data_IF_104623639465
#
_entry.id   IF_104623639465
#
_cell.length_a   1.000
_cell.length_b   1.000
_cell.length_c   1.000
_cell.angle_alpha   90.00
_cell.angle_beta   90.00
_cell.angle_gamma   90.00
#
_symmetry.space_group_name_H-M   'P 1'
#
loop_
_entity.id
_entity.type
_entity.pdbx_description
1 polymer ?
#
# COMPACT_ATOMS: atom_id res chain seq x y z
N UNK A 1 58.96 -155.17 114.67
CA UNK A 1 57.72 -154.77 114.72
C UNK A 1 58.58 -153.03 115.15
N UNK A 2 59.75 -153.07 115.57
CA UNK A 2 60.06 -151.76 115.64
C UNK A 2 60.44 -150.78 115.07
N UNK A 3 60.65 -151.38 113.30
CA UNK A 3 61.07 -150.87 112.08
C UNK A 3 59.69 -149.69 111.36
N UNK A 4 58.35 -150.65 112.00
CA UNK A 4 57.18 -150.33 111.45
C UNK A 4 56.52 -149.38 112.57
N UNK A 5 56.93 -149.34 113.94
CA UNK A 5 56.51 -148.15 114.50
C UNK A 5 57.28 -146.71 114.19
N UNK A 6 58.64 -146.71 113.75
CA UNK A 6 59.73 -145.49 114.14
C UNK A 6 59.14 -145.03 112.86
N UNK A 7 59.01 -145.97 111.13
CA UNK A 7 58.07 -145.22 110.30
C UNK A 7 56.83 -144.61 110.38
N UNK A 8 55.88 -144.94 110.97
CA UNK A 8 54.74 -144.15 110.97
C UNK A 8 54.43 -143.58 112.26
N UNK A 9 55.69 -143.20 113.02
CA UNK A 9 56.12 -142.43 113.68
C UNK A 9 56.66 -141.05 113.04
N UNK A 10 57.67 -141.15 111.87
CA UNK A 10 58.20 -140.28 111.10
C UNK A 10 57.28 -139.77 109.95
N UNK A 11 56.35 -140.93 109.54
CA UNK A 11 55.20 -140.17 109.41
C UNK A 11 53.93 -139.61 109.60
N UNK A 12 53.93 -139.90 110.97
CA UNK A 12 53.06 -139.32 111.55
C UNK A 12 53.71 -137.83 111.49
N UNK A 13 54.95 -137.58 111.91
CA UNK A 13 55.65 -136.41 112.01
C UNK A 13 55.95 -135.67 110.87
N UNK A 14 56.33 -136.04 109.99
CA UNK A 14 56.00 -135.73 108.59
C UNK A 14 54.54 -134.83 107.80
N UNK A 15 53.49 -136.00 108.02
CA UNK A 15 51.91 -135.25 107.53
C UNK A 15 51.71 -134.62 108.95
N UNK A 16 52.67 -134.40 109.95
CA UNK A 16 51.93 -132.47 111.12
C UNK A 16 52.62 -131.34 110.56
N UNK A 17 54.02 -131.45 110.24
CA UNK A 17 55.39 -130.64 109.13
C UNK A 17 54.54 -130.23 108.06
N UNK A 18 53.81 -131.13 107.06
CA UNK A 18 53.36 -130.70 105.92
C UNK A 18 51.83 -129.71 106.07
N UNK A 19 51.32 -130.56 107.15
CA UNK A 19 49.71 -130.11 107.63
C UNK A 19 50.21 -128.36 108.00
N UNK A 20 50.99 -128.36 108.70
CA UNK A 20 51.02 -126.49 109.75
C UNK A 20 52.24 -126.04 108.60
N UNK A 21 52.93 -126.93 107.64
CA UNK A 21 53.05 -125.88 106.71
C UNK A 21 52.12 -125.41 105.39
N UNK A 22 51.55 -126.22 105.17
CA UNK A 22 50.15 -125.94 104.53
C UNK A 22 49.15 -125.18 105.12
N UNK A 23 49.03 -124.93 106.44
CA UNK A 23 48.40 -123.88 107.57
C UNK A 23 49.27 -122.71 107.15
N UNK A 24 50.59 -122.71 107.32
CA UNK A 24 51.01 -121.59 107.37
C UNK A 24 51.47 -120.73 106.29
N UNK A 25 51.10 -121.96 105.12
CA UNK A 25 51.02 -121.07 103.71
C UNK A 25 49.77 -120.83 103.49
N UNK A 26 48.59 -121.33 103.70
CA UNK A 26 47.33 -121.36 103.41
C UNK A 26 47.00 -119.88 104.38
N UNK A 27 47.46 -119.53 105.32
CA UNK A 27 47.32 -118.05 105.88
C UNK A 27 47.45 -116.83 105.03
N UNK A 28 48.83 -116.60 104.44
CA UNK A 28 48.83 -115.62 103.45
C UNK A 28 48.30 -115.76 101.89
N UNK A 29 47.87 -116.99 101.72
CA UNK A 29 47.18 -116.94 100.31
C UNK A 29 45.69 -116.55 100.58
N UNK A 30 45.26 -117.02 102.09
CA UNK A 30 44.01 -116.29 102.34
C UNK A 30 44.16 -114.64 102.06
N UNK A 31 45.01 -114.49 102.97
CA UNK A 31 45.45 -112.45 102.92
C UNK A 31 45.42 -112.26 102.17
N UNK A 32 45.82 -112.69 100.53
CA UNK A 32 46.49 -111.97 99.71
C UNK A 32 44.87 -112.15 98.69
N UNK A 33 44.23 -113.56 98.80
CA UNK A 33 42.88 -113.38 98.19
C UNK A 33 42.06 -112.57 98.72
N UNK A 34 42.15 -111.95 99.83
CA UNK A 34 41.45 -111.12 100.59
C UNK A 34 41.67 -109.58 100.19
N UNK A 35 42.94 -109.04 99.86
CA UNK A 35 43.75 -108.27 99.72
C UNK A 35 43.29 -107.85 98.38
N UNK A 36 43.37 -108.78 97.19
CA UNK A 36 42.74 -109.24 95.48
C UNK A 36 41.47 -108.37 95.95
N UNK A 37 40.19 -109.60 96.83
CA UNK A 37 39.19 -109.53 96.64
C UNK A 37 39.00 -107.88 96.78
N UNK A 38 39.65 -107.13 97.99
CA UNK A 38 39.41 -105.69 98.43
C UNK A 38 39.49 -104.70 96.98
N UNK A 39 40.75 -105.28 96.35
CA UNK A 39 41.63 -103.90 95.29
C UNK A 39 40.59 -104.47 94.67
N UNK A 40 39.85 -105.53 93.84
CA UNK A 40 38.90 -106.03 92.94
C UNK A 40 37.44 -104.95 93.73
N UNK A 41 37.30 -104.92 94.65
CA UNK A 41 36.33 -104.42 95.18
C UNK A 41 35.85 -102.67 94.90
N UNK A 42 37.52 -102.25 95.27
CA UNK A 42 37.71 -101.11 95.00
C UNK A 42 37.76 -100.37 93.90
N UNK A 43 38.25 -100.95 92.86
CA UNK A 43 38.28 -100.79 91.52
C UNK A 43 36.94 -101.03 90.80
N UNK A 44 36.12 -101.50 91.67
CA UNK A 44 34.62 -101.86 90.93
C UNK A 44 33.48 -100.66 91.33
N UNK A 45 33.97 -100.16 92.40
CA UNK A 45 33.44 -98.99 93.27
C UNK A 45 33.82 -97.96 92.09
N UNK A 46 35.34 -97.69 92.01
CA UNK A 46 36.16 -96.52 91.19
C UNK A 46 35.44 -96.43 89.74
N UNK A 47 35.51 -97.96 88.99
CA UNK A 47 34.67 -97.92 87.68
C UNK A 47 33.10 -97.61 87.55
N UNK A 48 32.58 -98.09 88.99
CA UNK A 48 31.10 -97.70 88.83
C UNK A 48 30.92 -95.64 89.50
N UNK A 49 31.27 -95.47 89.73
CA UNK A 49 31.46 -94.40 90.25
C UNK A 49 31.78 -92.97 88.37
N UNK A 50 32.97 -93.57 87.56
CA UNK A 50 33.27 -93.40 86.73
C UNK A 50 32.10 -93.41 85.67
N UNK A 51 31.21 -94.72 85.27
CA UNK A 51 30.12 -94.89 85.00
C UNK A 51 28.98 -93.83 85.35
N UNK A 52 29.03 -93.43 86.42
CA UNK A 52 28.02 -92.60 86.49
C UNK A 52 28.17 -91.37 86.64
N UNK A 53 29.27 -90.66 86.38
CA UNK A 53 29.74 -89.60 85.60
C UNK A 53 30.03 -89.23 84.67
N UNK A 54 30.16 -90.31 83.81
CA UNK A 54 30.11 -90.46 82.34
C UNK A 54 28.62 -90.88 81.85
N UNK A 55 27.90 -91.18 82.52
CA UNK A 55 26.18 -91.37 82.20
C UNK A 55 25.44 -89.74 82.79
N UNK A 56 25.95 -89.01 83.69
CA UNK A 56 25.73 -87.61 83.63
C UNK A 56 25.99 -86.62 82.72
N UNK A 57 27.28 -86.73 82.46
CA UNK A 57 27.43 -85.88 81.34
C UNK A 57 26.77 -86.46 80.42
N UNK A 58 26.82 -87.13 79.72
CA UNK A 58 26.21 -87.73 78.81
C UNK A 58 25.04 -87.08 78.66
N UNK A 59 24.01 -87.42 79.91
CA UNK A 59 22.33 -86.72 80.20
C UNK A 59 22.37 -85.79 79.70
N UNK A 60 23.52 -84.82 80.08
CA UNK A 60 23.50 -83.18 80.37
C UNK A 60 23.55 -82.80 78.87
N UNK A 61 24.58 -83.55 77.81
CA UNK A 61 24.99 -82.96 76.68
C UNK A 61 23.63 -83.34 75.98
N UNK A 62 23.10 -84.42 76.35
CA UNK A 62 21.48 -85.04 75.10
C UNK A 62 20.73 -83.50 75.86
N UNK A 63 20.39 -83.00 77.06
CA UNK A 63 19.42 -82.05 76.91
C UNK A 63 20.10 -80.92 76.80
N UNK A 64 21.31 -80.44 76.28
CA UNK A 64 22.13 -79.31 75.35
C UNK A 64 21.28 -79.44 74.06
N UNK A 65 21.92 -80.66 73.74
CA UNK A 65 21.59 -80.82 71.94
C UNK A 65 20.43 -80.88 71.64
N UNK A 66 19.39 -81.43 72.64
CA UNK A 66 17.92 -81.22 72.23
C UNK A 66 17.12 -79.64 72.72
N UNK A 67 17.66 -79.03 73.10
CA UNK A 67 17.65 -76.91 73.60
C UNK A 67 18.16 -76.76 72.44
N UNK A 68 19.31 -76.94 72.03
CA UNK A 68 19.91 -76.16 70.78
C UNK A 68 19.33 -76.36 69.63
N UNK A 69 18.63 -77.93 69.45
CA UNK A 69 17.62 -78.34 68.36
C UNK A 69 16.42 -77.57 68.45
N UNK A 70 16.15 -77.53 69.54
CA UNK A 70 14.61 -76.61 69.67
C UNK A 70 14.69 -74.65 69.50
N UNK A 71 15.94 -74.68 69.48
CA UNK A 71 16.36 -73.25 69.15
C UNK A 71 16.47 -72.93 68.16
N UNK A 72 17.20 -73.67 67.39
CA UNK A 72 17.96 -73.86 65.76
C UNK A 72 16.47 -74.17 65.15
N UNK A 73 15.52 -74.85 65.37
CA UNK A 73 14.11 -74.57 65.01
C UNK A 73 12.98 -73.36 64.87
N UNK A 74 13.37 -73.21 65.80
CA UNK A 74 12.38 -71.29 66.45
C UNK A 74 13.01 -70.64 65.31
N UNK A 75 14.38 -70.61 65.74
CA UNK A 75 15.14 -69.49 64.85
C UNK A 75 14.60 -69.60 63.07
N UNK A 76 14.73 -70.65 62.65
CA UNK A 76 14.63 -71.55 60.98
C UNK A 76 12.93 -70.85 61.01
N UNK A 77 12.83 -71.24 61.90
CA UNK A 77 10.66 -70.72 61.87
C UNK A 77 10.73 -69.35 61.57
N UNK A 78 11.18 -68.53 62.58
CA UNK A 78 11.54 -67.25 62.69
C UNK A 78 11.91 -66.24 61.76
N UNK A 79 12.82 -67.21 61.13
CA UNK A 79 13.61 -66.57 59.89
C UNK A 79 12.88 -66.71 58.38
N UNK A 80 12.68 -67.65 58.37
CA UNK A 80 11.60 -67.84 56.93
C UNK A 80 9.92 -66.68 57.43
N UNK A 81 9.42 -66.51 58.29
CA UNK A 81 8.21 -65.73 58.68
C UNK A 81 8.68 -64.33 58.59
N UNK A 82 10.08 -64.08 58.96
CA UNK A 82 10.28 -62.88 58.55
C UNK A 82 11.03 -62.85 56.51
N UNK A 83 11.09 -63.72 56.39
CA UNK A 83 11.48 -63.77 54.84
C UNK A 83 10.06 -63.41 54.08
N UNK A 84 9.43 -64.09 54.21
CA UNK A 84 7.80 -64.39 53.91
C UNK A 84 7.49 -62.67 54.12
N UNK A 85 7.21 -62.23 54.90
CA UNK A 85 6.50 -60.88 55.12
C UNK A 85 7.79 -59.61 54.87
N UNK A 86 8.92 -60.06 54.30
CA UNK A 86 10.29 -59.22 53.56
C UNK A 86 9.08 -59.01 52.03
N UNK A 87 8.85 -60.40 51.68
CA UNK A 87 8.69 -60.78 50.31
C UNK A 87 7.76 -59.95 50.17
N UNK A 88 7.34 -60.14 51.10
CA UNK A 88 5.33 -59.29 50.90
C UNK A 88 5.06 -57.80 50.72
N UNK A 89 6.16 -56.63 51.60
CA UNK A 89 6.62 -55.78 51.91
C UNK A 89 7.44 -55.20 50.16
N UNK A 90 8.65 -56.15 50.09
CA UNK A 90 8.79 -55.78 48.65
C UNK A 90 7.67 -55.71 47.90
N UNK A 91 6.75 -57.16 47.66
CA UNK A 91 5.99 -56.82 46.35
C UNK A 91 4.81 -56.07 46.46
N UNK A 92 4.65 -55.32 47.63
CA UNK A 92 3.57 -54.24 47.58
C UNK A 92 4.33 -52.97 47.32
N UNK A 93 5.70 -52.78 47.81
CA UNK A 93 6.21 -51.15 47.22
C UNK A 93 6.45 -51.67 45.89
N UNK A 94 6.50 -52.74 45.02
CA UNK A 94 6.93 -52.66 43.65
C UNK A 94 5.32 -52.34 43.32
N UNK A 95 3.96 -52.65 43.32
CA UNK A 95 3.04 -52.77 43.61
C UNK A 95 2.64 -50.76 43.27
N UNK A 96 3.17 -50.20 44.32
CA UNK A 96 3.25 -48.90 44.41
C UNK A 96 4.08 -47.93 43.49
N UNK A 97 4.99 -48.55 43.27
CA UNK A 97 6.10 -47.64 41.94
C UNK A 97 5.54 -48.49 40.56
N UNK A 98 5.11 -49.46 40.53
CA UNK A 98 4.43 -49.09 39.16
C UNK A 98 2.80 -48.30 39.06
N UNK A 99 2.06 -48.67 39.81
CA UNK A 99 1.09 -47.93 40.04
C UNK A 99 1.34 -46.13 40.13
N UNK A 100 2.32 -45.51 40.56
CA UNK A 100 2.99 -44.57 40.37
C UNK A 100 3.68 -44.00 38.95
N UNK A 101 4.10 -45.02 38.69
CA UNK A 101 4.96 -44.71 37.10
C UNK A 101 3.95 -45.25 36.18
N UNK A 102 2.56 -45.88 36.49
CA UNK A 102 1.36 -45.64 35.78
C UNK A 102 0.84 -43.70 35.49
N UNK A 103 0.44 -43.53 36.79
CA UNK A 103 0.19 -42.14 36.92
C UNK A 103 0.98 -41.00 36.34
N UNK A 104 2.51 -41.04 36.42
CA UNK A 104 3.40 -40.10 35.92
C UNK A 104 2.93 -40.38 34.45
N UNK A 105 3.07 -41.52 33.65
CA UNK A 105 2.93 -41.41 32.32
C UNK A 105 1.53 -40.99 31.88
N UNK A 106 0.38 -41.40 32.43
CA UNK A 106 -0.76 -40.77 32.50
C UNK A 106 -0.95 -39.01 32.45
N UNK A 107 -0.26 -38.97 33.68
CA UNK A 107 0.14 -37.07 33.61
C UNK A 107 0.76 -36.39 32.57
N UNK A 108 2.04 -36.79 32.04
CA UNK A 108 3.19 -36.94 30.94
C UNK A 108 2.19 -36.50 29.63
N UNK A 109 1.36 -37.52 29.34
CA UNK A 109 0.19 -37.38 28.24
C UNK A 109 -0.43 -36.52 28.24
N UNK A 110 -1.10 -36.29 29.53
CA UNK A 110 -2.08 -35.00 29.09
C UNK A 110 -1.38 -33.65 29.43
N UNK A 111 -0.17 -33.28 29.77
CA UNK A 111 0.96 -32.25 29.42
C UNK A 111 1.04 -32.36 27.88
N UNK A 112 1.16 -33.53 27.53
CA UNK A 112 1.68 -33.06 26.07
C UNK A 112 0.55 -32.96 25.08
N UNK A 113 -0.70 -33.70 25.39
CA UNK A 113 -2.03 -33.21 24.84
C UNK A 113 -2.45 -31.87 25.08
N UNK A 114 -1.94 -30.71 26.05
CA UNK A 114 -2.19 -29.72 26.40
C UNK A 114 -1.35 -28.93 25.61
N UNK A 115 -0.18 -29.41 25.53
CA UNK A 115 1.10 -28.43 24.94
C UNK A 115 0.59 -28.22 23.37
N UNK A 116 0.15 -29.63 23.11
CA UNK A 116 -0.14 -29.54 21.27
C UNK A 116 -1.36 -28.58 21.04
N UNK A 117 -2.47 -28.33 22.10
CA UNK A 117 -3.41 -27.43 22.41
C UNK A 117 -3.33 -26.42 22.75
N UNK A 118 -2.39 -25.78 23.30
CA UNK A 118 -1.52 -24.43 23.40
C UNK A 118 -1.24 -23.98 22.37
N UNK A 119 -0.32 -24.71 21.79
CA UNK A 119 0.39 -24.52 20.35
C UNK A 119 -0.40 -24.14 19.21
N UNK A 120 -1.58 -25.10 19.01
CA UNK A 120 -2.69 -24.75 17.96
C UNK A 120 -3.49 -23.29 18.41
N UNK A 121 -3.74 -23.12 19.64
CA UNK A 121 -4.06 -21.45 20.36
C UNK A 121 -3.36 -20.72 19.64
N UNK A 122 -2.08 -20.79 20.16
CA UNK A 122 -1.37 -19.61 20.02
C UNK A 122 -1.34 -19.27 18.28
N UNK A 123 -1.14 -20.52 17.49
CA UNK A 123 -1.18 -20.06 15.93
C UNK A 123 -2.43 -19.77 15.36
N UNK A 124 -3.52 -20.21 15.96
CA UNK A 124 -4.80 -19.42 15.63
C UNK A 124 -5.00 -18.49 15.95
N UNK A 125 -4.49 -17.85 17.24
CA UNK A 125 -4.05 -15.66 17.77
C UNK A 125 -3.25 -15.54 16.68
N UNK A 126 -2.32 -16.15 16.06
CA UNK A 126 -1.19 -15.71 15.20
C UNK A 126 -1.86 -14.80 13.98
N UNK A 127 -2.97 -16.34 13.66
CA UNK A 127 -3.76 -16.06 12.29
C UNK A 127 -4.45 -14.71 12.38
N UNK A 128 -5.01 -14.26 13.93
CA UNK A 128 -6.27 -13.58 13.70
C UNK A 128 -5.74 -11.91 13.96
N UNK A 129 -4.51 -11.90 14.41
CA UNK A 129 -3.61 -10.92 14.54
C UNK A 129 -3.43 -9.99 12.72
N UNK A 130 -2.73 -11.30 12.21
CA UNK A 130 -2.68 -11.35 10.49
C UNK A 130 -3.90 -10.99 10.19
N UNK A 131 -5.08 -11.58 10.28
CA UNK A 131 -6.44 -10.81 9.99
C UNK A 131 -7.21 -9.25 10.17
N UNK A 132 -6.72 -9.30 11.18
CA UNK A 132 -6.92 -7.98 11.70
C UNK A 132 -6.13 -6.46 11.46
N UNK A 133 -4.83 -6.93 11.11
CA UNK A 133 -3.68 -6.27 10.25
C UNK A 133 -4.19 -6.13 8.93
N UNK A 134 -4.45 -7.00 8.13
CA UNK A 134 -5.03 -7.00 7.06
C UNK A 134 -6.33 -6.53 6.74
N UNK A 135 -7.03 -6.50 7.96
CA UNK A 135 -8.29 -5.36 7.44
C UNK A 135 -8.14 -3.89 7.88
N UNK A 136 -7.51 -3.47 8.85
CA UNK A 136 -7.28 -2.19 8.97
C UNK A 136 -6.67 -1.55 7.84
N UNK A 137 -5.55 -2.46 6.97
CA UNK A 137 -5.13 -1.90 5.40
C UNK A 137 -6.76 -1.80 4.22
N UNK A 138 -7.04 -2.29 4.73
CA UNK A 138 -8.15 -2.91 3.68
C UNK A 138 -9.39 -1.66 4.14
N UNK A 139 -9.66 -1.19 5.65
CA UNK A 139 -10.25 -0.27 5.61
C UNK A 139 -9.37 1.05 5.62
N UNK A 140 -8.53 1.70 5.66
CA UNK A 140 -7.67 2.60 5.01
C UNK A 140 -7.58 3.08 3.54
N UNK A 141 -7.38 1.70 2.95
CA UNK A 141 -7.53 1.79 1.21
C UNK A 141 -9.24 2.19 1.24
N UNK A 142 -10.30 1.69 1.65
CA UNK A 142 -11.05 1.74 1.36
C UNK A 142 -11.61 3.41 2.25
N UNK A 143 -11.08 4.04 2.74
CA UNK A 143 -11.32 5.38 3.09
C UNK A 143 -10.79 6.23 2.09
N UNK A 144 -9.26 5.60 1.80
CA UNK A 144 -8.72 7.05 -0.03
C UNK A 144 -9.92 7.03 -0.73
N UNK A 145 -10.36 5.49 -1.13
CA UNK A 145 -10.96 5.42 -2.34
C UNK A 145 -12.52 6.03 -2.25
N UNK A 146 -13.16 6.22 -0.77
CA UNK A 146 -13.86 6.84 -0.76
C UNK A 146 -14.03 8.76 -0.84
N UNK A 147 -12.38 9.48 -0.38
CA UNK A 147 -12.46 10.77 -0.41
C UNK A 147 -12.39 10.59 -2.18
N UNK A 148 -11.25 9.98 -2.75
CA UNK A 148 -11.18 10.13 -4.34
C UNK A 148 -12.38 10.25 -4.89
N UNK A 149 -13.63 8.97 -4.81
CA UNK A 149 -14.48 9.44 -4.58
C UNK A 149 -15.51 10.61 -4.82
N UNK A 150 -15.19 11.05 -3.60
CA UNK A 150 -15.92 12.38 -3.49
C UNK A 150 -15.39 13.61 -4.08
N UNK A 151 -13.97 13.34 -4.31
CA UNK A 151 -13.36 14.51 -5.11
C UNK A 151 -13.67 14.10 -6.69
N UNK A 152 -14.18 13.57 -6.98
CA UNK A 152 -13.92 12.86 -8.88
C UNK A 152 -15.41 13.39 -8.40
N UNK A 153 -16.44 13.21 -7.79
CA UNK A 153 -17.59 13.47 -7.77
C UNK A 153 -18.00 15.51 -7.61
N UNK A 154 -17.28 15.44 -6.81
CA UNK A 154 -17.00 17.25 -6.49
C UNK A 154 -16.40 17.88 -8.30
N UNK A 155 -15.80 17.32 -9.05
CA UNK A 155 -15.38 17.74 -10.12
C UNK A 155 -16.45 17.75 -11.36
N UNK A 156 -17.04 16.39 -11.02
CA UNK A 156 -18.29 15.94 -12.00
C UNK A 156 -18.86 17.04 -11.93
N UNK A 157 -19.60 17.43 -10.77
CA UNK A 157 -20.21 18.60 -10.93
C UNK A 157 -20.15 19.97 -10.94
N UNK A 158 -18.98 20.34 -10.64
CA UNK A 158 -18.59 22.20 -11.21
C UNK A 158 -18.23 22.10 -12.78
N UNK A 159 -18.24 20.65 -13.45
CA UNK A 159 -17.87 20.87 -14.95
C UNK A 159 -19.33 20.47 -15.52
N UNK A 160 -20.49 20.19 -14.54
CA UNK A 160 -21.75 20.03 -15.50
C UNK A 160 -22.19 21.12 -14.71
N UNK A 161 -22.17 21.85 -13.88
CA UNK A 161 -22.19 23.35 -13.84
C UNK A 161 -21.78 24.82 -14.63
N UNK A 162 -20.33 24.29 -15.16
CA UNK A 162 -19.77 24.62 -16.39
C UNK A 162 -20.36 24.35 -18.00
N UNK A 163 -20.81 23.40 -17.74
CA UNK A 163 -21.45 22.93 -18.77
C UNK A 163 -22.84 23.78 -19.52
N UNK A 164 -23.54 24.10 -18.13
CA UNK A 164 -25.07 24.29 -18.28
C UNK A 164 -24.66 26.03 -18.38
N UNK A 165 -23.77 26.69 -17.77
CA UNK A 165 -23.62 28.09 -18.32
C UNK A 165 -22.92 28.26 -19.64
N UNK A 166 -22.05 27.47 -19.69
CA UNK A 166 -21.57 27.54 -21.40
C UNK A 166 -23.32 27.55 -22.53
N UNK A 167 -23.67 26.73 -21.92
CA UNK A 167 -24.74 26.19 -22.97
C UNK A 167 -25.70 27.29 -22.93
N UNK A 168 -26.19 28.02 -21.98
CA UNK A 168 -26.65 29.03 -21.92
C UNK A 168 -26.81 30.12 -22.43
N UNK A 169 -25.30 30.63 -22.61
CA UNK A 169 -24.42 31.65 -23.22
C UNK A 169 -24.63 31.25 -24.54
N UNK A 170 -24.18 29.91 -25.35
CA UNK A 170 -24.53 29.65 -26.58
C UNK A 170 -25.90 29.65 -26.88
N UNK A 171 -27.08 29.26 -26.44
CA UNK A 171 -28.21 29.79 -26.50
C UNK A 171 -28.70 31.71 -26.74
N UNK A 172 -28.44 31.60 -25.63
CA UNK A 172 -28.49 33.33 -25.80
C UNK A 172 -27.47 34.35 -27.10
N UNK A 173 -25.90 33.51 -27.36
CA UNK A 173 -25.40 34.22 -28.66
C UNK A 173 -26.29 33.78 -29.68
N UNK A 174 -26.68 32.28 -29.53
CA UNK A 174 -27.52 31.95 -31.04
C UNK A 174 -28.87 32.53 -31.82
N UNK A 175 -29.69 33.10 -30.23
CA UNK A 175 -30.80 34.07 -30.81
C UNK A 175 -30.88 35.59 -30.76
N UNK A 176 -29.34 35.90 -30.44
CA UNK A 176 -28.56 37.22 -30.59
C UNK A 176 -28.49 37.22 -32.63
N UNK A 177 -27.87 35.64 -32.84
CA UNK A 177 -27.40 35.82 -34.09
C UNK A 177 -28.72 35.75 -35.30
N UNK A 178 -29.97 34.84 -34.24
CA UNK A 178 -31.11 34.65 -35.57
C UNK A 178 -31.79 36.31 -35.45
N UNK A 179 -31.59 37.22 -34.38
CA UNK A 179 -31.75 38.47 -34.56
C UNK A 179 -31.48 38.96 -35.67
N UNK A 180 -30.09 39.19 -35.52
CA UNK A 180 -29.19 39.85 -36.59
C UNK A 180 -29.46 39.39 -37.65
N UNK A 181 -29.51 38.43 -37.88
CA UNK A 181 -29.87 37.81 -39.39
C UNK A 181 -31.32 37.93 -39.84
N UNK A 182 -32.15 38.18 -39.27
CA UNK A 182 -33.71 38.98 -39.36
C UNK A 182 -33.39 39.87 -40.16
N UNK A 183 -32.47 41.09 -39.19
CA UNK A 183 -32.73 42.38 -39.56
C UNK A 183 -31.67 42.58 -40.58
N UNK A 184 -30.60 41.99 -41.02
CA UNK A 184 -29.54 41.73 -41.82
C UNK A 184 -30.71 41.57 -43.24
N UNK A 185 -31.93 40.75 -43.34
CA UNK A 185 -32.12 40.01 -44.32
C UNK A 185 -33.31 41.52 -44.76
N UNK A 186 -34.15 41.85 -43.95
CA UNK A 186 -34.76 43.15 -43.96
C UNK A 186 -34.32 44.57 -44.41
N UNK A 187 -32.75 44.48 -43.85
CA UNK A 187 -32.36 45.89 -44.59
C UNK A 187 -31.57 45.48 -46.12
N UNK A 188 -31.35 43.97 -46.35
CA UNK A 188 -31.06 43.80 -47.94
C UNK A 188 -32.46 43.81 -48.89
N UNK A 189 -33.42 43.35 -47.91
CA UNK A 189 -34.48 43.95 -48.80
C UNK A 189 -34.87 45.42 -49.00
N UNK A 190 -34.35 45.92 -48.28
CA UNK A 190 -34.52 47.68 -47.91
C UNK A 190 -33.80 48.01 -49.08
N UNK A 191 -32.42 47.72 -49.24
CA UNK A 191 -31.37 47.62 -50.32
C UNK A 191 -32.21 47.40 -51.44
N UNK A 192 -32.29 46.24 -52.12
CA UNK A 192 -33.12 46.20 -53.30
C UNK A 192 -34.11 46.88 -53.68
N UNK A 193 -35.04 47.28 -52.96
CA UNK A 193 -36.19 48.35 -53.44
C UNK A 193 -35.64 49.82 -53.57
N UNK A 194 -34.66 50.24 -53.02
CA UNK A 194 -34.11 51.57 -53.19
C UNK A 194 -33.11 51.33 -54.19
N UNK A 195 -32.78 50.28 -54.19
CA UNK A 195 -31.45 49.78 -56.41
C UNK A 195 -32.67 50.18 -57.25
N UNK A 196 -33.66 49.22 -57.21
CA UNK A 196 -35.00 49.46 -58.04
C UNK A 196 -35.22 50.79 -58.22
N UNK A 197 -36.07 51.52 -56.73
CA UNK A 197 -35.81 52.75 -57.87
C UNK A 197 -34.77 53.97 -57.78
N UNK A 198 -34.10 53.47 -57.67
CA UNK A 198 -33.04 54.21 -58.28
C UNK A 198 -32.80 54.07 -59.61
N UNK A 199 -32.91 52.57 -59.87
CA UNK A 199 -32.77 52.06 -61.24
C UNK A 199 -34.03 52.78 -62.33
N UNK A 200 -35.18 52.92 -61.78
CA UNK A 200 -36.33 53.83 -62.22
C UNK A 200 -35.87 55.23 -62.60
N UNK A 201 -35.95 55.96 -61.67
CA UNK A 201 -35.01 57.38 -61.61
C UNK A 201 -33.97 57.39 -62.35
N UNK A 202 -32.79 56.85 -62.95
CA UNK A 202 -32.20 56.57 -63.53
C UNK A 202 -32.73 56.29 -65.17
N UNK A 203 -33.52 55.34 -65.47
CA UNK A 203 -34.59 55.45 -66.40
C UNK A 203 -35.22 56.73 -67.32
N UNK A 204 -36.07 57.19 -65.98
CA UNK A 204 -36.75 58.58 -66.23
C UNK A 204 -35.42 59.58 -66.51
N UNK A 205 -34.33 59.76 -66.18
CA UNK A 205 -33.50 60.82 -66.14
C UNK A 205 -32.93 60.50 -67.32
N UNK A 206 -32.79 59.33 -67.96
CA UNK A 206 -31.95 58.95 -69.26
C UNK A 206 -32.97 59.13 -70.34
N UNK A 207 -34.36 58.96 -70.11
CA UNK A 207 -35.53 58.88 -71.37
C UNK A 207 -35.37 61.34 -71.23
N UNK A 208 -35.43 61.85 -69.90
CA UNK A 208 -35.66 63.15 -69.84
C UNK A 208 -34.40 63.76 -70.80
N UNK A 209 -33.27 63.51 -70.33
CA UNK A 209 -31.67 63.66 -71.24
C UNK A 209 -31.73 63.59 -72.29
N UNK A 210 -32.37 62.58 -73.08
CA UNK A 210 -32.60 61.67 -74.24
C UNK A 210 -33.55 62.79 -75.21
N UNK A 211 -34.70 63.02 -74.35
CA UNK A 211 -35.84 64.06 -74.95
C UNK A 211 -35.17 65.68 -74.95
N UNK A 212 -34.76 66.01 -74.26
CA UNK A 212 -33.90 67.24 -74.12
C UNK A 212 -32.63 67.32 -75.07
N UNK A 213 -31.73 66.41 -75.49
CA UNK A 213 -30.76 66.19 -76.28
C UNK A 213 -31.53 66.13 -78.19
N UNK A 214 -32.85 65.70 -77.88
CA UNK A 214 -33.63 65.90 -79.17
C UNK A 214 -34.32 67.26 -79.46
N UNK A 215 -34.56 67.76 -78.64
CA UNK A 215 -34.86 68.98 -78.37
C UNK A 215 -33.85 70.38 -78.53
N UNK A 216 -32.69 70.08 -78.15
CA UNK A 216 -31.30 71.16 -78.82
C UNK A 216 -30.74 70.88 -79.58
N UNK A 217 -31.07 69.82 -80.76
CA UNK A 217 -30.40 69.73 -81.64
C UNK A 217 -31.07 70.74 -82.73
N UNK A 218 -32.47 71.47 -82.49
CA UNK A 218 -33.23 71.97 -83.72
C UNK A 218 -33.23 73.61 -83.56
N UNK A 219 -32.54 74.35 -82.71
CA UNK A 219 -32.87 75.81 -82.65
C UNK A 219 -30.91 76.76 -82.79
N UNK A 220 -29.62 75.73 -82.69
CA UNK A 220 -29.02 76.61 -82.89
C UNK A 220 -28.10 76.56 -84.24
N UNK A 221 -27.56 77.53 -84.49
CA UNK A 221 -26.67 78.01 -86.32
C UNK A 221 -27.51 78.21 -87.32
N UNK A 222 -28.85 79.15 -87.52
CA UNK A 222 -29.50 79.74 -88.51
C UNK A 222 -29.69 81.53 -88.12
N UNK A 223 -28.68 81.87 -87.92
CA UNK A 223 -28.53 83.71 -88.25
C UNK A 223 -29.33 83.96 -89.51
N UNK A 224 -30.56 84.40 -90.08
CA UNK A 224 -30.74 84.43 -91.38
C UNK A 224 -29.96 85.34 -92.00
N UNK A 225 -29.53 84.95 -93.25
CA UNK A 225 -28.78 85.86 -94.21
C UNK A 225 -28.94 86.88 -94.77
N UNK A 226 -30.56 87.13 -94.73
CA UNK A 226 -31.03 88.57 -94.56
C UNK A 226 -30.30 89.38 -93.97
N UNK A 227 -30.52 89.47 -92.37
CA UNK A 227 -30.35 90.01 -91.21
C UNK A 227 -28.84 90.63 -91.34
N UNK A 228 -27.75 89.60 -91.76
CA UNK A 228 -26.36 89.93 -91.66
C UNK A 228 -26.53 91.03 -93.18
N UNK A 229 -27.32 90.59 -94.24
CA UNK A 229 -26.74 91.61 -95.38
C UNK A 229 -27.17 92.97 -94.58
N UNK A 230 -28.33 92.99 -93.71
CA UNK A 230 -29.35 94.42 -93.60
C UNK A 230 -28.35 94.82 -92.63
N UNK A 231 -27.78 94.18 -92.01
CA UNK A 231 -26.60 95.06 -90.63
C UNK A 231 -25.34 95.64 -91.69
N UNK A 232 -25.27 94.69 -92.81
CA UNK A 232 -23.35 95.11 -93.76
C UNK A 232 -23.79 96.04 -94.25
N UNK A 233 -25.20 96.47 -94.97
CA UNK A 233 -25.70 97.40 -96.19
C UNK A 233 -25.85 98.37 -95.12
N UNK A 234 -26.51 98.59 -93.74
CA UNK A 234 -26.81 99.70 -92.89
C UNK A 234 -25.58 100.42 -92.52
N UNK A 235 -24.41 99.31 -92.39
CA UNK A 235 -23.29 100.02 -91.87
C UNK A 235 -22.32 100.87 -92.83
N UNK A 236 -22.70 100.40 -93.97
CA UNK A 236 -22.16 101.46 -95.47
C UNK A 236 -22.69 102.43 -95.58
N UNK A 237 -23.80 102.50 -95.39
CA UNK A 237 -24.87 103.48 -96.35
C UNK A 237 -24.84 104.89 -94.97
N UNK A 238 -24.88 104.25 -93.87
CA UNK A 238 -24.66 105.10 -92.37
C UNK A 238 -23.18 105.71 -92.38
N UNK A 239 -22.01 105.78 -93.04
CA UNK A 239 -20.64 106.71 -92.89
C UNK A 239 -19.78 105.72 -91.67
N UNK A 240 -20.05 104.66 -91.77
CA UNK A 240 -19.34 103.84 -90.79
C UNK A 240 -19.78 103.95 -89.11
N UNK A 241 -21.05 104.28 -89.02
CA UNK A 241 -21.67 104.38 -87.63
C UNK A 241 -20.96 103.24 -86.78
N UNK A 242 -21.01 103.62 -85.65
CA UNK A 242 -20.06 102.48 -84.70
C UNK A 242 -21.25 102.03 -83.99
N UNK A 243 -22.55 102.38 -83.54
CA UNK A 243 -23.29 102.05 -83.27
C UNK A 243 -24.01 100.23 -83.99
N UNK A 244 -23.80 100.63 -85.19
CA UNK A 244 -24.54 99.00 -86.35
C UNK A 244 -23.32 98.20 -85.75
N UNK A 245 -22.32 98.71 -85.94
CA UNK A 245 -21.22 97.69 -85.21
C UNK A 245 -21.38 97.19 -84.33
N UNK A 246 -21.55 97.44 -83.29
CA UNK A 246 -21.75 97.26 -81.90
C UNK A 246 -23.19 96.11 -81.49
N UNK A 247 -23.99 96.46 -82.90
CA UNK A 247 -25.02 95.62 -82.76
C UNK A 247 -25.12 94.50 -83.54
N UNK A 248 -23.61 94.45 -84.38
CA UNK A 248 -23.11 93.31 -85.60
C UNK A 248 -22.21 92.06 -84.27
N UNK A 249 -21.68 92.90 -83.82
CA UNK A 249 -20.90 92.08 -82.61
C UNK A 249 -21.95 91.07 -82.07
N UNK A 250 -22.67 91.31 -81.83
CA UNK A 250 -23.45 91.18 -80.41
C UNK A 250 -24.72 90.33 -81.01
N UNK A 251 -24.95 90.30 -82.22
CA UNK A 251 -25.89 89.21 -83.04
C UNK A 251 -25.60 88.48 -84.04
N UNK A 252 -24.58 88.28 -84.10
CA UNK A 252 -23.37 87.61 -84.55
C UNK A 252 -22.26 86.71 -83.69
N UNK A 253 -22.15 87.15 -82.70
CA UNK A 253 -21.38 86.43 -81.21
C UNK A 253 -19.95 86.19 -81.62
N UNK A 254 -19.38 87.80 -82.44
CA UNK A 254 -17.71 87.97 -82.66
C UNK A 254 -17.17 87.54 -81.44
N UNK A 255 -15.68 86.55 -81.28
CA UNK A 255 -15.14 86.98 -80.71
C UNK A 255 -14.54 87.65 -80.08
N UNK A 256 -14.10 88.14 -78.63
CA UNK A 256 -13.10 89.33 -78.41
C UNK A 256 -12.04 89.59 -78.96
N UNK A 257 -11.61 89.05 -80.10
CA UNK A 257 -10.22 88.75 -80.99
C UNK A 257 -11.04 89.68 -82.10
N UNK A 258 -12.16 89.56 -83.04
CA UNK A 258 -12.64 89.77 -83.70
C UNK A 258 -13.31 91.28 -83.83
N UNK A 259 -13.51 91.44 -82.66
CA UNK A 259 -13.80 92.81 -82.11
C UNK A 259 -12.36 94.17 -82.29
N UNK A 260 -11.41 93.53 -81.78
CA UNK A 260 -10.43 93.80 -81.63
C UNK A 260 -9.52 94.55 -83.00
N UNK A 261 -9.77 93.74 -84.12
CA UNK A 261 -9.64 93.96 -85.44
C UNK A 261 -10.73 94.61 -86.11
N UNK A 262 -11.67 95.29 -85.56
CA UNK A 262 -12.86 95.46 -86.12
C UNK A 262 -12.80 97.40 -85.57
N UNK A 263 -12.27 97.37 -84.90
CA UNK A 263 -11.82 98.52 -84.17
C UNK A 263 -13.06 99.25 -83.25
N UNK A 264 -13.64 98.31 -82.67
CA UNK A 264 -14.82 98.23 -81.91
C UNK A 264 -14.51 98.37 -80.10
N UNK A 265 -13.48 97.60 -79.86
CA UNK A 265 -12.59 97.31 -78.95
C UNK A 265 -11.51 98.67 -78.03
N UNK A 266 -12.29 99.14 -77.79
CA UNK A 266 -11.56 100.51 -77.03
C UNK A 266 -12.73 101.32 -76.24
N UNK A 267 -12.83 100.84 -75.19
CA UNK A 267 -13.70 101.44 -74.12
C UNK A 267 -13.95 100.71 -72.62
N UNK A 268 -13.41 100.19 -71.86
CA UNK A 268 -13.88 99.70 -70.38
C UNK A 268 -13.63 98.03 -69.99
N UNK A 269 -13.52 97.73 -69.05
CA UNK A 269 -12.63 98.42 -67.69
C UNK A 269 -13.85 97.74 -66.49
N UNK A 270 -13.86 96.63 -65.63
CA UNK A 270 -14.34 96.04 -64.43
C UNK A 270 -14.44 94.78 -64.34
N UNK A 271 -13.76 93.60 -63.09
CA UNK A 271 -13.69 93.84 -61.96
C UNK A 271 -14.81 93.69 -61.40
N UNK A 272 -14.74 92.61 -60.29
CA UNK A 272 -15.52 91.80 -59.56
C UNK A 272 -15.35 90.97 -58.30
N UNK A 273 -14.66 90.81 -57.38
CA UNK A 273 -14.42 89.84 -56.43
C UNK A 273 -15.18 89.77 -55.15
N UNK A 274 -15.34 88.85 -54.33
CA UNK A 274 -15.66 88.70 -53.18
C UNK A 274 -16.26 87.11 -53.02
N UNK A 275 -16.71 86.60 -51.79
CA UNK A 275 -15.26 86.42 -50.63
C UNK A 275 -16.25 85.60 -49.47
N UNK A 276 -15.37 84.71 -48.92
CA UNK A 276 -15.40 84.35 -47.68
C UNK A 276 -16.42 82.56 -47.34
N UNK A 277 -15.78 82.34 -46.67
CA UNK A 277 -14.89 82.37 -45.36
C UNK A 277 -14.44 80.91 -44.73
N UNK A 278 -13.36 80.87 -44.20
CA UNK A 278 -12.21 79.66 -43.56
C UNK A 278 -13.14 79.36 -42.38
N UNK A 279 -12.80 77.81 -42.56
CA UNK A 279 -13.68 77.13 -41.16
C UNK A 279 -12.68 76.07 -40.96
N UNK A 280 -11.45 75.52 -40.84
CA UNK A 280 -11.07 74.45 -39.91
C UNK A 280 -10.69 74.78 -38.65
N UNK A 281 -10.82 74.09 -37.69
CA UNK A 281 -10.13 73.30 -37.18
C UNK A 281 -10.87 71.46 -36.39
N UNK A 282 -9.86 70.65 -36.77
CA UNK A 282 -10.37 69.63 -35.82
C UNK A 282 -9.30 68.51 -36.63
N UNK A 283 -8.42 68.40 -36.27
CA UNK A 283 -8.12 66.98 -36.78
C UNK A 283 -7.34 66.38 -35.24
N UNK A 284 -8.06 65.28 -35.02
CA UNK A 284 -7.81 63.83 -34.31
C UNK A 284 -8.02 62.79 -34.56
N UNK A 285 -6.01 61.51 -34.79
CA UNK A 285 -6.37 60.74 -34.82
C UNK A 285 -6.83 59.76 -35.24
N UNK A 286 -6.30 58.86 -35.97
CA UNK A 286 -6.96 57.77 -36.68
C UNK A 286 -6.21 56.77 -35.65
N UNK A 287 -7.11 55.71 -35.95
CA UNK A 287 -6.90 54.26 -34.61
C UNK A 287 -7.77 53.79 -33.82
N UNK A 288 -8.52 52.63 -34.39
CA UNK A 288 -8.56 51.09 -34.75
C UNK A 288 -9.32 50.73 -35.82
N UNK A 289 -9.36 50.47 -37.07
CA UNK A 289 -10.10 49.60 -37.67
C UNK A 289 -9.29 48.25 -38.90
N UNK A 290 -9.66 47.19 -38.37
CA UNK A 290 -8.20 46.11 -38.78
C UNK A 290 -8.90 44.85 -38.12
N UNK A 291 -9.22 43.87 -38.09
CA UNK A 291 -10.20 42.78 -37.67
C UNK A 291 -10.65 42.01 -38.87
N UNK A 292 -10.15 41.41 -39.96
CA UNK A 292 -10.78 40.42 -40.90
C UNK A 292 -10.91 39.24 -40.55
N UNK A 293 -11.99 38.46 -41.17
CA UNK A 293 -11.84 37.47 -41.53
C UNK A 293 -11.36 36.52 -41.66
N UNK A 294 -11.27 34.81 -41.26
CA UNK A 294 -11.21 33.48 -42.28
C UNK A 294 -10.67 33.55 -43.45
N UNK A 295 -9.32 32.64 -43.30
CA UNK A 295 -10.02 31.43 -44.29
C UNK A 295 -8.80 30.43 -44.11
N UNK A 296 -8.76 29.18 -43.55
CA UNK A 296 -8.19 27.98 -44.38
C UNK A 296 -6.63 27.98 -44.66
N UNK A 297 -6.08 26.62 -44.48
CA UNK A 297 -4.90 26.17 -44.59
C UNK A 297 -3.50 26.11 -44.50
N UNK A 298 -2.98 24.67 -43.19
CA UNK A 298 -1.54 23.92 -43.79
C UNK A 298 -0.23 24.55 -42.98
N UNK A 299 0.05 23.47 -41.93
CA UNK A 299 1.18 23.35 -42.02
C UNK A 299 2.54 24.41 -41.78
N UNK A 300 2.98 25.00 -40.62
CA UNK A 300 4.41 24.39 -40.99
C UNK A 300 4.69 25.22 -38.97
N UNK A 301 4.94 24.44 -38.11
CA UNK A 301 5.97 24.54 -36.82
C UNK A 301 6.62 26.00 -36.99
N UNK A 302 6.72 26.48 -35.67
CA UNK A 302 7.01 27.86 -34.95
C UNK A 302 6.50 29.20 -34.89
N UNK A 303 6.91 29.50 -33.81
CA UNK A 303 6.74 30.93 -33.06
C UNK A 303 5.59 31.91 -33.20
N UNK A 304 4.69 30.77 -32.15
CA UNK A 304 3.75 32.06 -31.36
C UNK A 304 3.59 31.85 -29.81
N UNK A 305 5.14 31.89 -29.63
CA UNK A 305 4.81 31.69 -27.83
C UNK A 305 4.54 33.18 -27.07
N UNK A 306 3.66 33.34 -26.87
CA UNK A 306 3.19 34.95 -26.30
C UNK A 306 4.07 35.47 -25.24
N UNK A 307 4.94 36.50 -24.92
CA UNK A 307 5.36 36.98 -23.96
C UNK A 307 5.23 36.55 -22.40
N UNK A 308 3.95 36.56 -22.37
CA UNK A 308 3.32 35.98 -21.06
C UNK A 308 3.72 34.50 -21.01
N UNK A 309 3.92 33.29 -22.01
CA UNK A 309 4.67 32.05 -21.61
C UNK A 309 5.86 31.91 -21.57
N UNK A 310 6.57 33.02 -21.69
CA UNK A 310 7.87 33.32 -21.92
C UNK A 310 8.32 33.66 -20.57
N UNK A 311 7.33 34.66 -19.97
CA UNK A 311 7.63 34.99 -18.94
C UNK A 311 7.64 34.01 -18.00
N UNK A 312 6.27 33.36 -17.74
CA UNK A 312 6.06 31.91 -17.17
C UNK A 312 7.27 30.59 -17.28
N UNK A 313 7.79 30.49 -18.19
CA UNK A 313 8.97 29.82 -18.36
C UNK A 313 10.21 30.47 -17.87
N UNK A 314 10.37 31.44 -17.57
CA UNK A 314 11.20 32.00 -16.96
C UNK A 314 10.94 32.17 -15.36
N UNK A 315 10.15 32.59 -15.09
CA UNK A 315 10.02 32.34 -13.72
C UNK A 315 9.92 30.79 -13.03
N UNK A 316 9.52 29.66 -13.93
CA UNK A 316 9.33 28.53 -13.82
C UNK A 316 10.81 27.89 -13.50
N UNK A 317 12.36 28.18 -14.68
CA UNK A 317 13.29 27.96 -14.74
C UNK A 317 13.95 28.81 -13.34
N UNK A 318 13.60 30.02 -13.22
CA UNK A 318 13.99 30.64 -11.79
C UNK A 318 14.47 30.07 -10.46
N UNK A 319 13.06 29.54 -11.05
CA UNK A 319 12.54 28.66 -9.23
C UNK A 319 13.11 27.23 -8.93
N UNK A 320 13.12 26.54 -10.42
CA UNK A 320 14.11 25.47 -10.24
C UNK A 320 15.22 25.33 -10.40
N UNK A 321 16.32 27.10 -10.78
CA UNK A 321 17.67 26.99 -10.66
C UNK A 321 18.02 27.37 -9.10
N UNK A 322 16.81 28.09 -8.35
CA UNK A 322 16.89 27.87 -7.12
C UNK A 322 16.78 27.01 -5.94
N UNK A 323 15.79 26.18 -6.49
CA UNK A 323 16.16 24.72 -5.76
C UNK A 323 17.07 23.61 -5.82
N UNK A 324 17.99 23.80 -7.29
CA UNK A 324 19.04 23.44 -7.21
C UNK A 324 20.18 23.50 -6.85
N UNK A 325 20.06 24.92 -6.93
CA UNK A 325 21.23 25.61 -5.73
C UNK A 325 20.74 25.57 -4.40
N UNK A 326 20.02 25.34 -4.00
CA UNK A 326 19.82 25.30 -2.66
C UNK A 326 20.09 23.43 -2.05
N UNK A 327 19.55 22.58 -3.35
CA UNK A 327 20.18 21.27 -3.05
C UNK A 327 21.71 21.32 -2.98
N UNK A 328 22.25 21.67 -3.94
CA UNK A 328 23.43 21.65 -4.46
C UNK A 328 24.46 22.27 -3.07
N UNK A 329 23.65 22.89 -2.22
CA UNK A 329 24.40 23.84 -1.15
C UNK A 329 24.30 23.28 0.22
N UNK A 330 23.12 21.66 0.17
CA UNK A 330 22.85 21.42 0.92
C UNK A 330 23.80 19.72 1.06
N UNK A 331 23.84 19.50 -0.36
CA UNK A 331 25.04 18.26 -0.45
C UNK A 331 26.27 18.45 -0.10
N UNK A 332 26.82 19.97 -0.29
CA UNK A 332 27.87 20.26 0.30
C UNK A 332 28.45 20.70 1.57
N UNK A 333 27.68 20.48 2.73
CA UNK A 333 27.23 20.40 4.04
C UNK A 333 27.25 19.27 4.64
N UNK A 334 27.24 18.00 4.22
CA UNK A 334 27.21 16.66 4.30
C UNK A 334 28.86 16.56 3.92
#
# INVERSE_FOLDING_TARGET
MEQSLQRLETDSKETRQERDKARQELKPLKQHLLEKETEESEKMDEDSQLIEELRQSNEYQRSQIAQLEKTLKQAMVNQEDNRLSNDNHIRKLKETIDNLNQKLTNCLRTIESKNVELLNLQTALGQYYAEIEAKEHFERELAVAKDELMKLYACLKDSDERLESSNKEKKDITSKLLHAEKVAAEWKNRVSKVEEDNAKVRNVLEQSVARLNRMSMESDYLVDRRIVIKLLVTYFQKNHNKEVLDLMVRMLGFSEEDKERIGAAKQGGGKGVVRGVLGFPGRFVGGILGGKSADSHANTTSDNQSFADLWVDFLLKDAEEREREEKQKKQQQL
#
